data_IF_164869632869
#
_entry.id   IF_164869632869
#
_cell.length_a   1.000
_cell.length_b   1.000
_cell.length_c   1.000
_cell.angle_alpha   90.00
_cell.angle_beta   90.00
_cell.angle_gamma   90.00
#
_symmetry.space_group_name_H-M   'P 1'
#
loop_
_entity.id
_entity.type
_entity.pdbx_description
1 polymer ?
#
# COMPACT_ATOMS: atom_id res chain seq x y z
N UNK A 1 12.67 -13.25 -9.00
CA UNK A 1 12.58 -13.95 -7.63
C UNK A 1 11.65 -14.37 -7.37
N UNK A 2 11.41 -15.54 -7.15
CA UNK A 2 10.33 -15.97 -7.08
C UNK A 2 9.48 -16.01 -5.61
N UNK A 3 7.65 -15.88 -5.38
CA UNK A 3 7.33 -15.68 -4.09
C UNK A 3 7.55 -16.53 -3.14
N UNK A 4 8.03 -17.91 -3.68
CA UNK A 4 8.39 -18.89 -2.87
C UNK A 4 9.49 -17.96 -1.82
N UNK A 5 10.22 -18.17 -2.64
CA UNK A 5 11.88 -17.59 -1.74
C UNK A 5 11.84 -16.32 -1.37
N UNK A 6 11.00 -15.27 -1.38
CA UNK A 6 10.94 -13.88 -0.57
C UNK A 6 9.97 -14.41 0.91
N UNK A 7 9.19 -15.63 0.25
CA UNK A 7 8.55 -15.87 2.09
C UNK A 7 9.44 -16.22 2.41
N UNK A 8 10.18 -17.89 1.82
CA UNK A 8 11.03 -18.68 2.49
C UNK A 8 12.50 -17.44 3.59
N UNK A 9 12.80 -16.14 2.66
CA UNK A 9 13.34 -15.28 3.20
C UNK A 9 13.24 -14.38 4.39
N UNK A 10 11.84 -14.24 4.35
CA UNK A 10 11.04 -13.61 5.19
C UNK A 10 10.82 -14.42 6.78
N UNK A 11 10.35 -15.96 6.22
CA UNK A 11 10.61 -16.60 7.38
C UNK A 11 11.80 -16.95 8.06
N UNK A 12 12.61 -17.13 7.47
CA UNK A 12 14.29 -17.29 7.89
C UNK A 12 13.93 -16.00 8.73
N UNK A 13 14.17 -14.63 8.97
CA UNK A 13 14.56 -13.81 9.16
C UNK A 13 13.89 -13.38 10.62
N UNK A 14 12.05 -13.94 10.38
CA UNK A 14 11.18 -14.17 11.72
C UNK A 14 11.80 -15.31 12.71
N UNK A 15 12.91 -16.64 12.34
CA UNK A 15 13.13 -17.61 13.32
C UNK A 15 14.51 -16.72 13.95
N UNK A 16 15.13 -16.02 13.23
CA UNK A 16 16.23 -15.79 13.86
C UNK A 16 16.27 -14.36 14.84
N UNK A 17 14.11 -14.24 14.80
CA UNK A 17 14.03 -12.47 15.74
C UNK A 17 15.07 -11.62 15.25
N UNK A 18 14.90 -11.42 13.93
CA UNK A 18 15.32 -10.31 13.15
C UNK A 18 14.29 -8.99 12.60
N UNK A 19 14.52 -7.67 12.53
CA UNK A 19 13.53 -7.01 11.76
C UNK A 19 13.56 -7.19 10.38
N UNK A 20 12.05 -7.66 9.76
CA UNK A 20 12.68 -7.61 8.17
C UNK A 20 11.45 -6.39 7.81
N UNK A 21 12.12 -5.53 6.27
CA UNK A 21 11.97 -4.62 6.22
C UNK A 21 11.72 -4.40 4.17
N UNK A 22 10.61 -4.66 4.00
CA UNK A 22 10.53 -4.72 2.67
C UNK A 22 9.44 -3.57 1.97
N UNK A 23 10.03 -3.12 0.73
CA UNK A 23 9.51 -2.14 -0.46
C UNK A 23 8.80 -2.43 -1.42
N UNK A 24 7.26 -2.29 -2.00
CA UNK A 24 6.77 -2.44 -2.61
C UNK A 24 6.29 -1.30 -3.47
N UNK A 25 6.18 -1.02 -5.15
CA UNK A 25 6.16 -0.62 -5.53
C UNK A 25 4.58 -1.26 -6.34
N UNK A 26 3.79 0.11 -6.93
CA UNK A 26 2.16 -0.70 -7.26
C UNK A 26 1.78 1.19 -8.48
N UNK A 27 0.90 0.44 -9.06
CA UNK A 27 1.05 1.03 -10.32
C UNK A 27 1.95 0.85 -11.57
N UNK A 28 2.41 0.11 -11.57
CA UNK A 28 3.12 -0.66 -12.54
C UNK A 28 2.41 -0.45 -13.91
N UNK A 29 3.19 0.07 -15.26
CA UNK A 29 2.25 -0.47 -16.56
C UNK A 29 1.46 -1.80 -16.88
N UNK A 30 0.25 -1.81 -17.03
CA UNK A 30 -0.04 -3.12 -17.12
C UNK A 30 -0.76 -4.03 -15.78
N UNK A 31 -0.80 -3.20 -14.34
CA UNK A 31 -0.75 -3.87 -13.55
C UNK A 31 -2.45 -3.93 -13.12
N UNK A 32 -3.07 -4.70 -13.12
CA UNK A 32 -4.45 -4.68 -12.86
C UNK A 32 -4.70 -4.40 -11.64
N UNK A 33 -6.22 -4.57 -11.00
CA UNK A 33 -6.55 -4.56 -9.19
C UNK A 33 -6.45 -5.76 -8.64
N UNK A 34 -6.48 -7.22 -9.76
CA UNK A 34 -6.01 -8.24 -8.89
C UNK A 34 -4.50 -8.75 -8.68
N UNK A 35 -3.29 -7.87 -9.77
CA UNK A 35 -1.76 -7.76 -9.48
C UNK A 35 -1.71 -7.20 -8.00
N UNK A 36 -2.28 -5.34 -7.68
CA UNK A 36 -2.35 -5.15 -6.87
C UNK A 36 -2.80 -6.09 -5.70
N UNK A 37 -3.95 -6.59 -5.69
CA UNK A 37 -4.26 -7.40 -4.20
C UNK A 37 -3.73 -8.94 -4.46
N UNK A 38 -3.06 -8.89 -5.46
CA UNK A 38 -2.25 -10.48 -4.95
C UNK A 38 -0.76 -10.15 -4.18
N UNK A 39 -0.34 -8.81 -4.27
CA UNK A 39 0.68 -8.19 -3.40
C UNK A 39 0.25 -8.01 -2.22
N UNK A 40 -0.83 -7.68 -2.16
CA UNK A 40 -1.45 -7.53 -0.57
C UNK A 40 -1.54 -8.58 0.25
N UNK A 41 -2.29 -9.43 -0.82
CA UNK A 41 -2.46 -10.74 -0.13
C UNK A 41 -0.73 -11.45 0.28
N UNK A 42 0.15 -11.49 -0.57
CA UNK A 42 1.06 -11.94 0.08
C UNK A 42 2.18 -11.16 0.99
N UNK A 43 1.67 -10.28 1.36
CA UNK A 43 2.41 -9.08 2.31
C UNK A 43 1.27 -9.53 3.33
N UNK A 44 -0.18 -10.09 3.55
CA UNK A 44 -0.66 -10.52 4.82
C UNK A 44 -0.57 -11.37 5.36
N UNK A 45 0.20 -12.56 4.21
CA UNK A 45 0.72 -13.79 4.60
C UNK A 45 1.96 -14.54 5.19
N UNK A 46 3.13 -13.14 4.75
CA UNK A 46 4.43 -12.93 4.76
C UNK A 46 4.34 -12.34 6.11
N UNK A 47 3.91 -11.33 6.82
CA UNK A 47 3.47 -10.56 7.57
C UNK A 47 5.14 -9.43 7.79
N UNK A 48 6.26 -9.43 6.86
CA UNK A 48 6.94 -8.53 7.24
C UNK A 48 7.25 -7.97 8.74
N UNK A 49 8.36 -7.50 9.31
CA UNK A 49 8.07 -6.25 10.30
C UNK A 49 8.03 -5.14 9.70
N UNK A 50 8.36 -4.99 8.58
CA UNK A 50 7.78 -3.49 8.12
C UNK A 50 7.40 -3.69 6.67
N UNK A 51 6.59 -2.79 5.95
CA UNK A 51 6.72 -2.17 4.60
C UNK A 51 6.20 -0.81 4.42
N UNK A 52 6.95 -1.16 3.04
CA UNK A 52 6.43 0.58 2.31
C UNK A 52 6.48 0.70 1.00
N UNK A 53 5.68 1.54 0.62
CA UNK A 53 4.85 1.36 -0.79
C UNK A 53 5.23 2.93 -1.53
N UNK A 54 5.64 3.03 -2.82
CA UNK A 54 5.36 4.14 -3.80
C UNK A 54 4.91 3.50 -4.79
N UNK A 55 4.78 4.44 -5.59
CA UNK A 55 3.81 4.79 -7.23
C UNK A 55 4.95 4.68 -7.98
N UNK A 56 4.74 3.76 -8.74
CA UNK A 56 5.62 3.82 -9.93
C UNK A 56 5.76 4.63 -10.34
N UNK A 57 7.04 5.51 -11.03
CA UNK A 57 7.43 6.36 -11.52
C UNK A 57 8.26 6.10 -12.88
N UNK A 58 7.75 6.43 -13.93
CA UNK A 58 8.53 6.21 -15.54
C UNK A 58 9.60 6.81 -15.96
N UNK A 59 10.47 6.76 -15.89
CA UNK A 59 12.05 7.20 -15.47
C UNK A 59 12.18 7.20 -17.04
N UNK A 60 12.45 8.55 -17.82
CA UNK A 60 12.46 8.76 -19.47
C UNK A 60 14.17 7.55 -19.49
N UNK A 61 14.34 6.98 -20.59
CA UNK A 61 15.59 6.04 -21.06
C UNK A 61 15.12 4.57 -20.18
N UNK A 62 14.64 4.11 -19.42
CA UNK A 62 14.40 3.33 -19.51
C UNK A 62 12.97 2.22 -20.29
N UNK A 63 13.56 1.33 -20.15
CA UNK A 63 12.39 0.02 -20.27
C UNK A 63 10.89 0.12 -19.97
N UNK A 64 10.58 0.10 -19.11
CA UNK A 64 9.44 0.46 -18.15
C UNK A 64 8.69 1.80 -19.08
N UNK A 65 9.63 2.97 -18.74
CA UNK A 65 9.43 3.98 -19.34
C UNK A 65 8.52 4.11 -21.11
N UNK A 66 9.80 3.41 -21.87
CA UNK A 66 8.64 2.66 -23.05
C UNK A 66 7.41 2.03 -23.47
N UNK A 67 7.66 0.90 -22.06
CA UNK A 67 6.08 0.20 -21.61
C UNK A 67 5.04 1.17 -21.52
N UNK A 68 5.17 2.40 -20.73
CA UNK A 68 4.25 2.99 -20.44
C UNK A 68 3.77 3.84 -21.25
N UNK A 69 4.39 4.65 -22.55
CA UNK A 69 4.17 5.25 -23.60
C UNK A 69 3.51 4.70 -24.63
N UNK A 70 4.19 3.58 -25.22
CA UNK A 70 3.23 2.20 -25.52
C UNK A 70 1.82 1.88 -25.11
N UNK A 71 1.94 1.78 -23.97
CA UNK A 71 0.46 1.69 -23.60
C UNK A 71 -0.25 2.58 -23.14
N UNK A 72 0.11 3.94 -23.67
CA UNK A 72 -0.95 5.08 -23.47
C UNK A 72 -0.90 5.57 -22.10
N UNK A 73 -0.31 5.14 -20.97
CA UNK A 73 -0.41 5.70 -19.94
C UNK A 73 0.41 6.96 -19.00
N UNK A 74 1.25 7.44 -20.09
CA UNK A 74 2.18 8.72 -19.64
C UNK A 74 0.93 9.77 -19.70
N UNK A 75 0.97 10.49 -18.53
CA UNK A 75 0.69 11.74 -18.36
C UNK A 75 1.74 12.77 -17.96
N UNK A 76 2.01 13.61 -19.08
CA UNK A 76 3.19 14.21 -18.79
C UNK A 76 2.98 15.31 -17.85
N UNK A 77 1.56 15.89 -17.76
CA UNK A 77 1.19 16.59 -16.65
C UNK A 77 1.43 16.51 -15.27
N UNK A 78 0.62 15.52 -15.18
CA UNK A 78 0.70 14.51 -13.93
C UNK A 78 1.93 14.01 -13.50
N UNK A 79 3.29 13.64 -14.37
CA UNK A 79 5.12 13.60 -14.05
C UNK A 79 5.63 14.69 -14.22
N UNK A 80 5.16 15.79 -14.28
CA UNK A 80 5.59 17.29 -13.84
C UNK A 80 4.91 18.37 -12.92
N UNK A 81 3.52 17.60 -12.41
CA UNK A 81 3.16 17.83 -10.74
C UNK A 81 3.81 17.50 -9.93
N UNK A 82 4.26 15.63 -9.63
CA UNK A 82 4.30 14.98 -8.60
C UNK A 82 5.41 15.73 -7.91
N UNK A 83 5.46 15.99 -6.39
CA UNK A 83 6.59 16.56 -5.77
C UNK A 83 7.47 15.30 -5.19
N UNK A 84 6.62 13.58 -5.21
CA UNK A 84 7.60 13.01 -5.08
C UNK A 84 6.02 11.42 -5.55
N UNK A 85 7.02 9.81 -5.30
CA UNK A 85 6.04 9.03 -5.58
C UNK A 85 5.20 8.17 -4.30
N UNK A 86 4.84 8.78 -3.90
CA UNK A 86 4.15 8.45 -2.60
C UNK A 86 2.74 9.15 -2.20
N UNK A 87 1.95 10.10 -3.23
CA UNK A 87 0.98 10.67 -3.23
C UNK A 87 0.32 10.59 -4.23
N UNK A 88 0.47 10.24 -5.27
CA UNK A 88 0.09 9.96 -6.50
C UNK A 88 0.35 8.90 -7.31
N UNK A 89 -0.20 8.30 -8.45
CA UNK A 89 0.55 7.66 -9.72
C UNK A 89 0.81 8.91 -10.73
N UNK A 90 2.40 8.52 -11.40
CA UNK A 90 2.91 9.41 -12.38
C UNK A 90 2.05 8.98 -13.84
N UNK A 91 1.58 7.84 -13.77
CA UNK A 91 0.86 6.89 -15.05
C UNK A 91 -0.59 7.17 -14.99
N UNK A 92 -1.51 7.80 -15.85
CA UNK A 92 -2.96 7.63 -15.95
C UNK A 92 -3.98 5.66 -16.38
N UNK A 93 -4.29 5.20 -15.71
CA UNK A 93 -4.43 4.26 -16.03
C UNK A 93 -6.40 4.25 -16.40
N UNK A 94 -7.16 5.25 -16.23
CA UNK A 94 -8.27 5.73 -16.30
C UNK A 94 -8.99 5.49 -14.81
N UNK A 95 -10.31 6.60 -15.16
CA UNK A 95 -10.78 6.86 -13.43
C UNK A 95 -10.71 5.96 -12.66
N UNK A 96 -11.25 4.56 -12.92
CA UNK A 96 -11.65 3.26 -12.17
C UNK A 96 -10.41 2.84 -11.57
N UNK A 97 -8.85 2.50 -12.65
CA UNK A 97 -7.87 1.85 -11.92
C UNK A 97 -7.28 3.39 -10.85
N UNK A 98 -7.34 4.62 -11.82
CA UNK A 98 -6.74 5.53 -10.42
C UNK A 98 -7.43 5.93 -9.26
N UNK A 99 -8.60 5.46 -9.07
CA UNK A 99 -9.27 5.52 -7.65
C UNK A 99 -8.94 4.83 -6.99
N UNK A 100 -8.73 2.98 -8.05
CA UNK A 100 -8.88 2.35 -7.19
C UNK A 100 -6.94 1.98 -6.45
N UNK A 101 -5.85 2.48 -7.19
CA UNK A 101 -4.75 2.79 -6.64
C UNK A 101 -4.36 3.75 -5.56
N UNK A 102 -5.27 4.80 -5.44
CA UNK A 102 -5.36 6.24 -4.80
C UNK A 102 -5.71 5.42 -3.38
N UNK A 103 -7.01 4.89 -3.48
CA UNK A 103 -7.25 4.13 -1.85
C UNK A 103 -6.38 3.26 -1.64
N UNK A 104 -5.81 2.05 -2.41
CA UNK A 104 -4.60 1.55 -1.73
C UNK A 104 -3.78 1.98 -1.13
N UNK A 105 -3.09 3.04 -2.30
CA UNK A 105 -2.18 3.88 -1.46
C UNK A 105 -1.97 4.31 -0.41
N UNK A 106 -3.47 5.37 0.11
CA UNK A 106 -3.79 5.67 1.05
C UNK A 106 -3.30 4.89 2.62
N UNK A 107 -3.97 3.87 2.40
CA UNK A 107 -4.20 3.22 3.66
C UNK A 107 -3.78 1.60 3.33
N UNK A 108 -2.75 1.68 2.41
CA UNK A 108 -2.24 0.01 2.31
C UNK A 108 -2.16 -0.62 3.66
N UNK A 109 -2.04 -0.68 4.88
CA UNK A 109 -1.78 -1.20 6.02
C UNK A 109 -3.35 -1.76 6.17
N UNK A 110 -4.50 -0.88 5.99
CA UNK A 110 -5.71 -1.28 6.13
C UNK A 110 -6.02 -2.76 5.23
N UNK A 111 -5.56 -2.20 4.45
CA UNK A 111 -5.61 -4.06 3.36
C UNK A 111 -5.12 -4.76 3.81
N UNK A 112 -3.68 -4.81 4.00
CA UNK A 112 -2.80 -5.75 5.01
C UNK A 112 -3.55 -6.39 5.94
N UNK A 113 -3.70 -5.78 6.62
CA UNK A 113 -4.56 -6.28 7.94
C UNK A 113 -5.66 -6.65 7.58
N UNK A 114 -6.98 -6.21 6.86
CA UNK A 114 -8.19 -6.88 6.39
C UNK A 114 -7.90 -8.43 5.54
N UNK A 115 -6.81 -8.62 5.13
CA UNK A 115 -6.73 -10.01 4.56
C UNK A 115 -5.55 -10.84 5.54
N UNK A 116 -5.15 -10.52 6.93
CA UNK A 116 -4.14 -10.83 7.45
C UNK A 116 -4.92 -11.71 8.71
N UNK A 117 -4.28 -12.56 9.15
CA UNK A 117 -5.00 -13.50 10.25
C UNK A 117 -4.65 -12.68 11.18
N UNK A 118 -5.17 -11.79 11.84
CA UNK A 118 -4.79 -10.48 12.75
C UNK A 118 -6.75 -10.63 13.61
N UNK A 119 -6.39 -10.72 14.91
CA UNK A 119 -7.89 -10.53 15.85
C UNK A 119 -8.36 -9.86 15.25
N UNK A 120 -8.12 -8.34 14.70
CA UNK A 120 -8.27 -7.06 14.38
C UNK A 120 -8.73 -7.04 12.83
N UNK A 121 -8.65 -8.11 12.35
CA UNK A 121 -8.78 -8.42 10.62
C UNK A 121 -10.48 -7.76 9.81
N UNK A 122 -11.27 -8.76 10.94
CA UNK A 122 -12.78 -8.10 10.51
C UNK A 122 -12.93 -6.55 10.31
N UNK A 123 -12.82 -5.97 11.62
CA UNK A 123 -12.79 -4.54 11.39
C UNK A 123 -12.24 -3.65 10.56
N UNK A 124 -10.94 -3.98 9.70
CA UNK A 124 -9.98 -3.64 8.04
C UNK A 124 -11.02 -4.14 7.23
N UNK A 125 -11.45 -5.29 7.62
CA UNK A 125 -12.04 -6.24 6.31
C UNK A 125 -13.39 -5.19 5.66
N UNK A 126 -14.48 -5.17 6.85
CA UNK A 126 -15.67 -3.67 6.49
C UNK A 126 -15.06 -2.65 6.22
N UNK A 127 -14.13 -2.50 6.99
CA UNK A 127 -13.52 -0.71 6.47
C UNK A 127 -13.01 -0.49 4.93
N UNK A 128 -12.26 -1.84 4.85
CA UNK A 128 -12.01 -1.46 3.25
C UNK A 128 -13.07 -1.76 2.21
N UNK A 129 -13.78 -2.98 2.56
CA UNK A 129 -15.11 -3.15 1.77
C UNK A 129 -15.88 -1.74 1.31
N UNK A 130 -16.18 -1.27 2.25
CA UNK A 130 -17.01 0.18 2.51
C UNK A 130 -16.26 1.46 1.16
N UNK A 131 -14.74 1.11 1.90
CA UNK A 131 -13.97 2.40 0.65
C UNK A 131 -13.87 1.74 -0.55
N UNK A 132 -13.37 0.60 -1.23
CA UNK A 132 -13.54 0.01 -2.27
C UNK A 132 -14.77 0.26 -3.37
N UNK A 133 -15.84 0.47 -2.62
CA UNK A 133 -16.98 0.45 -3.33
C UNK A 133 -17.45 2.31 -3.33
N UNK A 134 -16.56 3.03 -2.94
CA UNK A 134 -16.79 4.46 -2.90
C UNK A 134 -16.58 5.00 -3.92
N UNK A 135 -17.65 5.75 -4.77
CA UNK A 135 -17.22 6.38 -6.15
C UNK A 135 -16.10 7.80 -5.82
N UNK A 136 -15.50 8.39 -6.87
CA UNK A 136 -14.51 9.70 -6.77
C UNK A 136 -15.06 10.76 -5.30
N UNK A 137 -16.85 11.32 -5.37
CA UNK A 137 -17.04 12.27 -4.81
C UNK A 137 -16.99 11.59 -3.20
N UNK A 138 -17.28 10.54 -3.27
CA UNK A 138 -17.43 9.85 -1.65
C UNK A 138 -16.05 9.68 -0.62
N UNK A 139 -14.81 9.29 -2.09
CA UNK A 139 -13.80 9.23 -2.12
C UNK A 139 -13.48 10.34 -0.97
N UNK A 140 -13.01 11.95 -2.16
CA UNK A 140 -12.32 12.75 -2.02
C UNK A 140 -12.83 13.69 -0.42
N UNK A 141 -14.00 13.37 -0.19
CA UNK A 141 -14.32 13.69 0.81
C UNK A 141 -14.15 13.10 2.20
N UNK A 142 -14.05 11.85 2.36
CA UNK A 142 -12.87 11.11 3.48
C UNK A 142 -11.41 11.07 3.41
N UNK A 143 -11.25 10.52 2.68
CA UNK A 143 -9.59 10.57 2.11
C UNK A 143 -8.55 11.47 2.84
N UNK A 144 -9.24 12.47 3.41
CA UNK A 144 -8.21 13.67 4.00
C UNK A 144 -8.34 13.16 5.50
N UNK A 145 -9.15 12.49 5.99
CA UNK A 145 -9.43 11.76 7.51
C UNK A 145 -9.18 10.46 7.97
N UNK A 146 -8.63 9.63 6.91
CA UNK A 146 -8.33 8.61 7.39
C UNK A 146 -7.22 8.32 8.31
N UNK A 147 -6.31 9.31 8.18
CA UNK A 147 -5.04 9.04 8.86
C UNK A 147 -5.22 9.73 10.38
N UNK A 148 -6.31 9.86 10.57
CA UNK A 148 -7.04 10.33 12.21
C UNK A 148 -7.73 9.09 12.60
N UNK A 149 -8.68 8.67 11.88
CA UNK A 149 -9.28 7.26 12.19
C UNK A 149 -8.26 6.41 12.11
N UNK A 150 -7.05 6.06 11.57
CA UNK A 150 -5.97 5.16 11.75
C UNK A 150 -5.77 5.01 13.03
N UNK A 151 -5.20 6.49 13.45
CA UNK A 151 -4.67 6.47 14.55
C UNK A 151 -5.15 6.36 15.95
N UNK A 152 -6.75 6.86 15.25
CA UNK A 152 -7.57 6.21 16.93
C UNK A 152 -7.90 4.85 17.08
N UNK A 153 -8.15 4.33 15.55
CA UNK A 153 -7.73 2.49 15.68
C UNK A 153 -6.50 1.73 16.36
N UNK A 154 -5.49 2.69 16.21
CA UNK A 154 -4.16 2.43 16.45
C UNK A 154 -4.04 2.25 17.82
N UNK A 155 -4.57 3.02 18.27
CA UNK A 155 -4.27 3.80 19.64
C UNK A 155 -5.36 2.67 20.39
N UNK A 156 -6.48 2.29 20.03
CA UNK A 156 -7.30 1.30 21.20
C UNK A 156 -7.07 0.14 20.88
N UNK A 157 -6.02 -0.13 19.66
CA UNK A 157 -5.81 -1.74 19.55
C UNK A 157 -4.45 -2.02 20.00
N UNK A 158 -3.30 -1.14 20.51
CA UNK A 158 -2.24 -1.10 20.66
C UNK A 158 -2.89 -0.78 22.27
N UNK A 159 -3.49 -0.34 23.45
CA UNK A 159 -4.15 -0.29 24.35
C UNK A 159 -4.30 -1.72 24.90
N UNK A 160 -4.67 -2.51 23.87
CA UNK A 160 -5.24 -3.99 24.02
C UNK A 160 -4.48 -4.85 23.54
N UNK A 161 -3.34 -4.52 23.18
CA UNK A 161 -1.99 -5.50 22.57
C UNK A 161 -2.46 -6.39 21.56
N UNK A 162 -2.66 -5.58 20.68
CA UNK A 162 -3.64 -6.24 19.14
C UNK A 162 -2.85 -6.47 18.22
N UNK A 163 -2.55 -6.92 18.03
CA UNK A 163 -1.48 -7.59 16.61
C UNK A 163 -1.94 -6.32 14.89
N UNK A 164 -1.32 -5.73 14.73
CA UNK A 164 -1.73 -4.84 13.40
C UNK A 164 -0.94 -3.99 12.79
N UNK A 165 -0.50 -3.49 11.64
CA UNK A 165 0.04 -2.09 10.92
C UNK A 165 -0.97 -1.21 11.00
N UNK A 166 -0.19 -0.14 11.40
CA UNK A 166 -0.47 1.28 11.39
C UNK A 166 0.19 2.20 10.53
N UNK A 167 -0.42 3.26 9.59
CA UNK A 167 -0.44 3.89 8.76
C UNK A 167 0.28 5.06 9.32
N UNK A 168 2.05 5.00 8.85
CA UNK A 168 2.94 6.56 9.34
C UNK A 168 3.40 7.03 8.40
N UNK A 169 3.01 8.48 8.47
CA UNK A 169 3.55 9.34 7.74
C UNK A 169 5.02 9.64 8.01
N UNK A 170 6.08 9.90 7.27
CA UNK A 170 7.00 10.55 7.65
C UNK A 170 7.21 11.87 6.55
N UNK A 171 7.44 13.10 7.52
CA UNK A 171 7.03 14.49 7.10
C UNK A 171 8.36 14.76 5.97
N UNK A 172 8.97 14.58 6.84
CA UNK A 172 10.52 14.46 6.42
C UNK A 172 10.94 13.65 4.67
N UNK A 173 10.70 12.57 4.83
CA UNK A 173 10.81 11.59 3.26
C UNK A 173 9.82 12.07 2.76
N UNK A 174 8.39 12.31 3.02
CA UNK A 174 7.31 12.49 2.23
C UNK A 174 7.12 10.89 1.71
N UNK A 175 7.51 9.84 2.61
CA UNK A 175 7.12 8.28 2.60
C UNK A 175 6.21 7.93 3.39
N UNK A 176 4.84 7.65 3.14
CA UNK A 176 3.89 6.83 3.99
C UNK A 176 4.60 5.23 4.22
N UNK A 177 4.80 5.09 5.54
CA UNK A 177 5.67 3.45 5.79
C UNK A 177 4.52 3.01 6.82
N UNK A 178 4.47 1.91 7.16
CA UNK A 178 4.26 1.05 8.59
C UNK A 178 4.84 0.39 9.18
N UNK A 179 4.49 -0.40 10.43
CA UNK A 179 5.01 -0.49 11.45
C UNK A 179 4.60 -2.18 11.67
N UNK A 180 4.81 -3.21 12.05
CA UNK A 180 4.13 -3.93 12.75
C UNK A 180 3.94 -3.74 14.46
N UNK A 181 3.33 -3.44 14.88
CA UNK A 181 2.65 -2.90 15.94
C UNK A 181 2.52 -3.48 17.03
N UNK A 182 3.03 -4.94 17.01
CA UNK A 182 3.32 -5.63 18.33
C UNK A 182 4.43 -6.74 18.40
N UNK A 183 5.29 -5.91 18.85
CA UNK A 183 7.08 -6.57 19.29
C UNK A 183 6.61 -7.36 20.21
N UNK A 184 6.39 -8.54 20.13
CA UNK A 184 6.27 -9.27 21.74
C UNK A 184 7.22 -9.74 22.12
#
# INVERSE_FOLDING_TARGET
>A
MSNEKIFESINLVHKYKMHSSVFIIIGLPYEAHEDVMETITFLSKTKPGRFRWTYFFPFPGTESYKMSVEGGFVNVDKMNSLVNFTDSSALDFGEEQNLFLEKVGRIMPWFVNAYADFEVSSVYLDRVNEIIEMNREEWDRIAPTLHQEDRKLSIQFQEKNLTHYAVKYNPFMGVISDYFMNEG
#
